data_IF_183085600971
#
_entry.id   IF_183085600971
#
_cell.length_a   1.000
_cell.length_b   1.000
_cell.length_c   1.000
_cell.angle_alpha   90.00
_cell.angle_beta   90.00
_cell.angle_gamma   90.00
#
_symmetry.space_group_name_H-M   'P 1'
#
loop_
_entity.id
_entity.type
_entity.pdbx_description
1 polymer ?
#
# COMPACT_ATOMS: atom_id res chain seq x y z
N UNK A 1 -13.52 10.81 6.85
CA UNK A 1 -14.26 10.19 5.90
C UNK A 1 -15.40 10.41 6.76
N UNK A 2 -15.78 9.65 8.01
CA UNK A 2 -17.22 9.93 8.89
C UNK A 2 -17.65 11.53 8.74
N UNK A 3 -17.30 12.46 8.36
CA UNK A 3 -17.78 13.99 8.55
C UNK A 3 -18.16 14.72 6.97
N UNK A 4 -17.39 13.56 6.02
CA UNK A 4 -17.93 14.47 4.51
C UNK A 4 -19.27 13.21 4.17
N UNK A 5 -19.64 11.95 5.23
CA UNK A 5 -20.43 10.91 5.03
C UNK A 5 -21.65 11.97 5.84
N UNK A 6 -21.41 12.20 6.93
CA UNK A 6 -22.41 13.32 8.29
C UNK A 6 -22.73 14.61 7.38
N UNK A 7 -21.52 15.26 6.57
CA UNK A 7 -22.14 16.24 5.89
C UNK A 7 -23.44 16.33 4.89
N UNK A 8 -23.17 15.42 4.13
CA UNK A 8 -23.82 14.86 3.13
C UNK A 8 -25.60 14.74 3.96
N UNK A 9 -25.75 14.22 5.30
CA UNK A 9 -26.84 14.09 6.04
C UNK A 9 -27.84 15.31 6.46
N UNK A 10 -26.78 16.17 6.35
CA UNK A 10 -27.44 18.01 6.56
C UNK A 10 -28.50 17.78 5.65
N UNK A 11 -28.41 17.45 4.15
CA UNK A 11 -28.78 18.39 2.83
C UNK A 11 -30.22 16.91 2.82
N UNK A 12 -30.09 16.12 4.24
CA UNK A 12 -30.81 14.72 3.86
C UNK A 12 -32.55 15.35 3.44
N UNK A 13 -33.34 16.12 3.32
CA UNK A 13 -34.81 16.06 3.62
C UNK A 13 -35.87 16.28 2.77
N UNK A 14 -35.33 16.00 1.36
CA UNK A 14 -36.52 16.09 0.43
C UNK A 14 -36.02 14.93 -0.48
N UNK A 15 -35.45 13.99 -0.88
CA UNK A 15 -35.35 13.15 -2.09
C UNK A 15 -35.87 11.74 -1.92
N UNK A 16 -36.95 10.94 -2.89
CA UNK A 16 -36.97 9.78 -3.16
C UNK A 16 -36.01 8.62 -2.70
N UNK A 17 -36.56 7.27 -2.16
CA UNK A 17 -35.88 6.38 -1.92
C UNK A 17 -34.91 5.61 -2.60
N UNK A 18 -35.76 5.57 -4.18
CA UNK A 18 -35.09 5.05 -5.16
C UNK A 18 -33.75 5.77 -5.77
N UNK A 19 -34.08 7.01 -6.15
CA UNK A 19 -32.96 8.30 -6.31
C UNK A 19 -32.07 7.87 -5.44
N UNK A 20 -32.55 8.47 -3.93
CA UNK A 20 -31.60 8.10 -2.79
C UNK A 20 -30.66 6.91 -2.83
N UNK A 21 -30.93 5.92 -3.15
CA UNK A 21 -29.86 4.49 -3.37
C UNK A 21 -29.10 4.75 -4.70
N UNK A 22 -29.58 5.30 -5.99
CA UNK A 22 -28.52 5.49 -6.75
C UNK A 22 -27.68 6.12 -6.51
N UNK A 23 -28.29 7.46 -6.30
CA UNK A 23 -27.09 8.43 -5.37
C UNK A 23 -26.06 8.28 -4.80
N UNK A 24 -26.54 7.19 -3.74
CA UNK A 24 -25.69 6.83 -2.72
C UNK A 24 -25.39 5.93 -3.38
N UNK A 25 -25.44 4.85 -4.69
CA UNK A 25 -24.21 4.13 -5.03
C UNK A 25 -23.33 5.01 -5.79
N UNK A 26 -23.66 5.88 -6.79
CA UNK A 26 -23.02 6.86 -7.25
C UNK A 26 -21.77 7.54 -6.85
N UNK A 27 -22.20 8.06 -5.67
CA UNK A 27 -21.15 9.06 -4.88
C UNK A 27 -20.30 7.87 -3.97
N UNK A 28 -20.64 6.68 -3.84
CA UNK A 28 -19.76 5.68 -3.35
C UNK A 28 -19.00 5.05 -4.24
N UNK A 29 -19.72 5.03 -5.59
CA UNK A 29 -18.36 4.86 -6.93
C UNK A 29 -17.62 5.83 -6.86
N UNK A 30 -18.27 6.97 -6.96
CA UNK A 30 -17.17 7.81 -7.16
C UNK A 30 -16.40 8.15 -6.08
N UNK A 31 -16.41 8.06 -5.14
CA UNK A 31 -15.48 8.20 -3.91
C UNK A 31 -14.66 7.16 -3.60
N UNK A 32 -14.96 6.36 -4.45
CA UNK A 32 -14.06 4.67 -4.84
C UNK A 32 -13.45 4.90 -5.78
N UNK A 33 -13.63 5.29 -6.99
CA UNK A 33 -13.24 6.03 -8.05
C UNK A 33 -11.70 7.24 -7.88
N UNK A 34 -11.98 8.07 -6.85
CA UNK A 34 -11.46 9.10 -6.45
C UNK A 34 -10.46 8.57 -4.75
N UNK A 35 -10.33 7.96 -4.63
CA UNK A 35 -9.43 6.54 -3.91
C UNK A 35 -8.62 6.08 -4.62
N UNK A 36 -9.34 5.35 -5.99
CA UNK A 36 -8.40 4.83 -6.88
C UNK A 36 -7.66 5.88 -7.42
N UNK A 37 -8.03 7.17 -7.58
CA UNK A 37 -7.25 8.46 -8.46
C UNK A 37 -6.30 9.06 -7.22
N UNK A 38 -5.89 8.59 -6.28
CA UNK A 38 -4.92 8.70 -5.09
C UNK A 38 -3.69 8.41 -5.89
N UNK A 39 -4.09 6.93 -6.57
CA UNK A 39 -2.65 5.85 -7.50
C UNK A 39 -2.34 6.80 -8.78
N UNK A 40 -2.63 7.80 -8.87
CA UNK A 40 -1.87 8.63 -10.19
C UNK A 40 -2.41 8.15 -11.27
N UNK A 41 -1.27 8.13 -12.73
CA UNK A 41 -1.64 7.57 -13.60
C UNK A 41 -2.49 6.13 -13.62
N UNK A 42 -2.85 5.37 -13.09
CA UNK A 42 -3.43 4.25 -12.73
C UNK A 42 -4.95 4.02 -12.85
N UNK A 43 -5.48 5.92 -12.33
CA UNK A 43 -6.66 5.75 -12.52
C UNK A 43 -7.42 5.67 -13.92
N UNK A 44 -6.65 5.99 -15.31
CA UNK A 44 -7.53 5.53 -16.39
C UNK A 44 -7.42 4.38 -16.14
N UNK A 45 -7.15 2.97 -15.65
CA UNK A 45 -7.49 1.79 -15.71
C UNK A 45 -9.56 1.34 -15.66
N UNK A 46 -9.54 2.72 -14.39
CA UNK A 46 -11.22 2.14 -14.33
C UNK A 46 -11.98 2.30 -15.59
N UNK A 47 -11.33 2.39 -16.25
CA UNK A 47 -12.41 2.13 -17.82
C UNK A 47 -12.66 0.89 -18.09
N UNK A 48 -10.97 0.13 -18.45
CA UNK A 48 -11.38 -1.02 -18.51
C UNK A 48 -12.07 -2.19 -17.67
N UNK A 49 -11.38 -1.43 -16.47
CA UNK A 49 -12.39 -2.30 -15.20
C UNK A 49 -13.88 -2.05 -15.44
N UNK A 50 -14.54 -1.13 -16.24
CA UNK A 50 -15.86 -0.95 -16.52
C UNK A 50 -16.47 -1.86 -17.51
N UNK A 51 -15.23 -1.90 -18.44
CA UNK A 51 -15.97 -2.78 -19.57
C UNK A 51 -16.03 -4.20 -19.27
N UNK A 52 -15.61 -4.65 -17.94
CA UNK A 52 -15.87 -5.92 -17.18
C UNK A 52 -17.22 -5.86 -16.69
N UNK A 53 -17.57 -4.96 -15.63
CA UNK A 53 -18.89 -4.61 -15.37
C UNK A 53 -19.95 -5.23 -16.47
N UNK A 54 -19.61 -4.39 -17.24
CA UNK A 54 -20.37 -4.12 -18.49
C UNK A 54 -20.76 -5.28 -19.10
N UNK A 55 -20.18 -6.18 -19.38
CA UNK A 55 -19.48 -7.54 -19.73
C UNK A 55 -20.50 -8.47 -18.95
N UNK A 56 -20.17 -8.17 -17.37
CA UNK A 56 -20.92 -9.37 -16.49
C UNK A 56 -22.14 -8.42 -16.43
N UNK A 57 -22.63 -7.43 -16.49
CA UNK A 57 -23.92 -6.93 -17.11
C UNK A 57 -24.71 -7.32 -17.91
N UNK A 58 -24.50 -7.70 -19.32
CA UNK A 58 -25.03 -7.98 -20.43
C UNK A 58 -24.49 -9.51 -20.21
N UNK A 59 -24.27 -10.05 -19.85
CA UNK A 59 -23.89 -11.74 -19.31
C UNK A 59 -25.18 -12.15 -18.03
N UNK A 60 -25.40 -11.04 -16.71
CA UNK A 60 -26.43 -11.77 -15.91
C UNK A 60 -27.74 -11.06 -16.89
N UNK A 61 -28.38 -10.28 -17.52
CA UNK A 61 -29.33 -9.71 -18.41
C UNK A 61 -29.96 -11.15 -19.67
N UNK A 62 -28.58 -11.74 -19.74
CA UNK A 62 -29.26 -13.01 -20.61
C UNK A 62 -29.51 -14.02 -20.29
N UNK A 63 -29.34 -14.44 -19.43
CA UNK A 63 -29.29 -15.66 -17.82
C UNK A 63 -30.82 -15.46 -17.18
N UNK A 64 -31.25 -14.03 -16.51
CA UNK A 64 -32.40 -13.77 -15.99
C UNK A 64 -33.09 -12.27 -16.69
N UNK A 65 -33.71 -12.74 -18.03
CA UNK A 65 -34.09 -11.25 -19.12
C UNK A 65 -35.48 -10.72 -18.23
N UNK A 66 -36.08 -11.15 -17.00
CA UNK A 66 -37.30 -10.55 -16.42
C UNK A 66 -36.27 -9.55 -15.54
N UNK A 67 -35.48 -10.05 -14.48
CA UNK A 67 -35.11 -9.02 -13.70
C UNK A 67 -33.68 -8.94 -14.19
N UNK A 68 -32.51 -8.91 -14.77
CA UNK A 68 -31.45 -8.30 -15.42
C UNK A 68 -31.69 -7.02 -16.46
N UNK A 69 -30.67 -6.35 -15.87
CA UNK A 69 -30.64 -4.87 -16.53
C UNK A 69 -28.96 -4.61 -16.53
N UNK A 70 -28.32 -4.42 -18.16
CA UNK A 70 -26.97 -4.11 -18.22
C UNK A 70 -26.82 -2.65 -18.11
N UNK A 71 -28.38 -1.99 -17.68
CA UNK A 71 -28.08 -0.32 -17.59
C UNK A 71 -27.24 -0.03 -15.95
N UNK A 72 -27.05 -0.75 -14.97
CA UNK A 72 -26.50 -0.18 -14.06
C UNK A 72 -24.79 -0.38 -14.32
N UNK A 73 -24.77 -1.27 -14.93
CA UNK A 73 -23.18 -1.67 -15.24
C UNK A 73 -22.88 -0.30 -16.37
N UNK A 74 -23.36 -0.43 -17.06
CA UNK A 74 -23.23 0.50 -18.35
C UNK A 74 -23.05 2.19 -17.39
N UNK A 75 -23.82 2.06 -16.38
CA UNK A 75 -23.85 3.82 -15.63
C UNK A 75 -22.45 3.71 -14.63
N UNK A 76 -21.44 2.02 -14.19
CA UNK A 76 -20.79 2.57 -13.74
C UNK A 76 -19.44 2.67 -14.44
N UNK A 77 -19.49 2.16 -15.42
CA UNK A 77 -18.43 1.81 -16.74
C UNK A 77 -18.48 3.60 -17.46
N UNK A 78 -19.54 3.97 -17.77
CA UNK A 78 -20.02 5.14 -17.97
C UNK A 78 -18.85 6.51 -17.14
N UNK A 79 -19.70 6.21 -15.91
CA UNK A 79 -18.88 7.14 -14.38
C UNK A 79 -17.04 6.85 -14.73
N UNK A 80 -16.75 6.15 -14.94
CA UNK A 80 -15.09 5.22 -14.84
C UNK A 80 -14.82 6.25 -15.55
N UNK A 81 -15.13 5.85 -17.09
CA UNK A 81 -14.44 6.61 -18.15
C UNK A 81 -14.49 8.06 -17.92
N UNK A 82 -15.81 8.70 -18.01
CA UNK A 82 -15.60 9.98 -17.15
C UNK A 82 -14.70 10.58 -16.80
N UNK A 83 -14.38 10.00 -15.03
CA UNK A 83 -13.52 10.41 -14.07
C UNK A 83 -12.11 10.01 -14.47
N UNK A 84 -11.63 9.01 -15.48
CA UNK A 84 -10.46 8.70 -16.00
C UNK A 84 -10.21 9.81 -16.93
N UNK A 85 -11.09 10.26 -17.60
CA UNK A 85 -10.96 11.40 -19.12
C UNK A 85 -10.78 12.82 -18.12
N UNK A 86 -11.52 13.26 -16.94
CA UNK A 86 -11.28 14.48 -16.00
C UNK A 86 -10.08 14.16 -15.64
N UNK A 87 -9.59 13.17 -14.89
CA UNK A 87 -8.40 13.12 -14.37
C UNK A 87 -6.90 13.48 -15.45
N UNK A 88 -7.43 12.69 -16.48
CA UNK A 88 -6.20 13.23 -17.96
C UNK A 88 -6.15 14.31 -18.28
N UNK A 89 -7.55 15.05 -18.30
CA UNK A 89 -7.02 16.52 -18.37
C UNK A 89 -7.23 17.66 -17.29
N UNK A 90 -7.18 17.40 -16.34
CA UNK A 90 -6.91 17.86 -15.12
C UNK A 90 -4.73 17.76 -15.22
N UNK A 91 -4.80 16.42 -15.10
CA UNK A 91 -3.38 16.05 -15.23
C UNK A 91 -2.37 17.12 -16.73
N UNK A 92 -3.00 16.66 -17.59
CA UNK A 92 -2.44 17.08 -19.06
C UNK A 92 -2.03 19.03 -18.49
N UNK A 93 -2.96 19.51 -18.17
CA UNK A 93 -2.73 21.27 -17.28
C UNK A 93 -2.25 21.42 -16.27
N UNK A 94 -1.81 20.63 -15.33
CA UNK A 94 -1.39 21.00 -14.23
C UNK A 94 0.57 20.40 -14.26
N UNK A 95 0.48 19.52 -15.18
CA UNK A 95 1.98 18.36 -15.10
C UNK A 95 2.32 18.68 -16.45
N UNK A 96 3.43 19.51 -16.52
CA UNK A 96 3.78 19.40 -17.98
C UNK A 96 5.10 18.14 -18.63
N UNK A 97 4.77 17.07 -17.60
CA UNK A 97 5.79 15.97 -18.10
C UNK A 97 4.91 14.91 -19.02
N UNK A 98 5.37 14.09 -19.88
CA UNK A 98 4.23 13.17 -20.61
C UNK A 98 4.01 12.05 -19.70
N UNK A 99 2.72 11.20 -19.77
CA UNK A 99 2.35 10.38 -19.32
C UNK A 99 3.51 9.05 -19.15
N UNK A 100 3.89 8.94 -20.05
CA UNK A 100 5.13 8.16 -20.81
C UNK A 100 6.22 8.34 -19.63
N UNK A 101 7.00 9.50 -19.65
CA UNK A 101 8.04 10.10 -18.71
C UNK A 101 7.80 9.61 -17.36
N UNK A 102 6.10 9.48 -17.10
CA UNK A 102 6.15 9.18 -15.61
C UNK A 102 6.58 8.31 -14.77
N UNK A 103 7.14 8.82 -13.37
CA UNK A 103 7.44 7.62 -12.53
C UNK A 103 7.13 6.24 -12.40
N UNK A 104 5.65 6.01 -13.13
CA UNK A 104 4.95 5.09 -12.67
C UNK A 104 5.00 4.22 -13.93
N UNK A 105 4.79 4.35 -15.14
CA UNK A 105 4.92 4.14 -16.06
C UNK A 105 6.29 3.58 -16.30
N UNK A 106 7.22 3.50 -15.97
CA UNK A 106 8.65 2.97 -16.11
C UNK A 106 8.93 1.82 -15.35
N UNK A 107 8.33 1.50 -14.08
CA UNK A 107 8.12 0.58 -13.56
C UNK A 107 7.42 -0.66 -14.02
N UNK A 108 6.75 -0.60 -15.60
CA UNK A 108 5.82 -2.03 -15.83
C UNK A 108 6.70 -2.47 -16.42
N UNK A 109 7.12 -3.95 -16.19
CA UNK A 109 7.83 -4.92 -17.18
C UNK A 109 6.86 -6.09 -17.18
N UNK A 110 6.63 -6.46 -18.85
CA UNK A 110 6.17 -7.74 -19.50
C UNK A 110 6.73 -8.50 -19.23
N UNK A 111 7.85 -8.93 -18.94
CA UNK A 111 9.10 -10.40 -18.94
C UNK A 111 8.01 -11.32 -17.94
N UNK A 112 8.18 -12.62 -18.01
CA UNK A 112 7.38 -13.52 -17.55
C UNK A 112 8.24 -13.85 -16.56
N UNK A 113 9.65 -13.49 -16.08
CA UNK A 113 9.95 -13.63 -14.80
C UNK A 113 9.53 -12.67 -13.79
N UNK A 114 9.00 -11.24 -14.05
CA UNK A 114 8.39 -10.35 -13.67
C UNK A 114 6.90 -10.79 -13.12
N UNK A 115 6.24 -11.04 -14.06
CA UNK A 115 5.15 -11.56 -13.31
C UNK A 115 5.21 -12.88 -12.58
N UNK A 116 5.95 -13.41 -12.61
CA UNK A 116 6.02 -14.54 -11.89
C UNK A 116 6.48 -14.13 -10.43
N UNK A 117 7.33 -13.19 -10.40
CA UNK A 117 7.65 -12.46 -9.02
C UNK A 117 6.84 -11.75 -8.43
N UNK A 118 6.01 -11.03 -9.78
CA UNK A 118 4.22 -10.14 -8.88
C UNK A 118 3.42 -10.97 -8.55
N UNK A 119 3.12 -12.23 -9.10
CA UNK A 119 2.49 -13.44 -8.60
C UNK A 119 2.70 -13.76 -6.80
N UNK A 120 3.77 -13.61 -7.01
CA UNK A 120 4.06 -14.37 -5.69
C UNK A 120 4.21 -13.48 -4.59
N UNK A 121 4.34 -11.95 -4.81
CA UNK A 121 4.27 -11.00 -4.19
C UNK A 121 2.67 -10.67 -3.42
N UNK A 122 1.24 -10.75 -4.58
CA UNK A 122 0.39 -10.88 -4.55
C UNK A 122 -0.10 -11.34 -3.93
N UNK A 123 0.38 -12.89 -4.25
CA UNK A 123 -0.14 -14.00 -2.62
C UNK A 123 0.47 -14.04 -1.58
N UNK A 124 1.17 -13.56 -1.23
CA UNK A 124 2.00 -12.42 -0.22
C UNK A 124 0.82 -11.68 0.22
N UNK A 125 0.71 -11.05 -0.03
CA UNK A 125 -0.48 -9.72 -0.17
C UNK A 125 -1.60 -10.43 0.70
N UNK A 126 -2.41 -11.13 -0.57
CA UNK A 126 -3.30 -12.19 -0.18
C UNK A 126 -3.23 -12.65 1.17
N UNK A 127 -2.42 -13.38 1.66
CA UNK A 127 -2.21 -14.52 2.67
C UNK A 127 -1.93 -13.36 3.57
N UNK A 128 -1.38 -12.26 3.69
CA UNK A 128 -1.16 -11.39 4.94
C UNK A 128 -2.36 -10.48 5.56
N UNK A 129 -3.11 -10.05 3.89
CA UNK A 129 -3.96 -9.27 4.77
C UNK A 129 -5.58 -9.68 4.24
N UNK A 130 -6.12 -10.88 3.20
CA UNK A 130 -7.01 -11.40 3.31
C UNK A 130 -7.00 -12.81 3.18
N UNK A 131 -6.41 -13.32 4.07
CA UNK A 131 -7.06 -14.71 4.41
C UNK A 131 -8.17 -15.39 4.79
N UNK A 132 -8.88 -14.18 5.60
CA UNK A 132 -10.16 -14.73 5.89
C UNK A 132 -10.81 -14.69 5.15
N UNK A 133 -11.26 -14.24 3.77
CA UNK A 133 -12.20 -14.29 2.50
C UNK A 133 -11.65 -15.52 2.25
N UNK A 134 -10.34 -16.81 2.15
CA UNK A 134 -10.61 -18.06 1.78
C UNK A 134 -11.81 -18.65 2.34
N UNK A 135 -12.12 -18.93 3.50
CA UNK A 135 -12.87 -19.42 4.03
C UNK A 135 -14.61 -18.81 3.55
N UNK A 136 -15.00 -17.38 3.64
CA UNK A 136 -15.87 -16.98 3.20
C UNK A 136 -16.15 -17.27 1.52
N UNK A 137 -15.18 -17.26 0.98
CA UNK A 137 -15.50 -17.13 -0.75
C UNK A 137 -15.61 -19.01 -0.82
N UNK A 138 -15.03 -19.90 -0.33
CA UNK A 138 -15.42 -21.24 -0.08
C UNK A 138 -17.10 -21.22 0.16
N UNK A 139 -17.72 -20.92 1.13
CA UNK A 139 -19.07 -21.10 1.85
C UNK A 139 -19.75 -20.59 0.40
N UNK A 140 -19.82 -19.19 -0.49
CA UNK A 140 -20.27 -18.58 -1.54
C UNK A 140 -20.38 -19.33 -2.23
N UNK A 141 -19.28 -20.22 -2.93
CA UNK A 141 -19.22 -21.13 -4.06
C UNK A 141 -19.78 -22.45 -3.64
N UNK A 142 -19.88 -23.14 -2.34
CA UNK A 142 -20.75 -24.31 -2.15
C UNK A 142 -22.33 -23.94 -1.96
N UNK A 143 -22.78 -22.67 -1.24
CA UNK A 143 -23.58 -21.82 -1.56
C UNK A 143 -24.54 -22.09 -3.28
N UNK A 144 -23.48 -21.16 -3.94
CA UNK A 144 -23.95 -21.44 -5.09
C UNK A 144 -24.11 -22.56 -6.18
N UNK A 145 -23.61 -23.81 -5.67
CA UNK A 145 -23.24 -24.66 -6.23
C UNK A 145 -24.28 -25.50 -6.06
N UNK A 146 -25.26 -25.53 -4.99
CA UNK A 146 -26.55 -26.08 -4.38
C UNK A 146 -27.44 -25.49 -4.70
N UNK A 147 -27.06 -24.10 -6.09
CA UNK A 147 -28.28 -23.33 -6.67
C UNK A 147 -29.11 -23.04 -5.82
N UNK A 148 -28.55 -22.57 -4.40
CA UNK A 148 -29.64 -21.01 -3.57
C UNK A 148 -29.59 -20.20 -4.04
N UNK A 149 -30.41 -19.82 -4.10
CA UNK A 149 -30.65 -18.05 -4.39
C UNK A 149 -29.64 -16.98 -3.76
N UNK A 150 -29.09 -16.55 -4.12
CA UNK A 150 -27.76 -15.63 -3.30
C UNK A 150 -28.34 -14.28 -3.90
N UNK A 151 -28.92 -13.71 -3.59
CA UNK A 151 -29.03 -12.13 -3.48
C UNK A 151 -28.27 -10.95 -3.73
N UNK A 152 -27.23 -11.66 -2.89
CA UNK A 152 -25.80 -11.03 -3.10
C UNK A 152 -24.89 -11.12 -4.04
N UNK A 153 -25.35 -11.97 -4.88
CA UNK A 153 -24.17 -12.63 -5.87
C UNK A 153 -24.08 -11.85 -7.00
N UNK A 154 -24.67 -10.72 -7.67
CA UNK A 154 -23.77 -9.66 -8.65
C UNK A 154 -23.15 -8.68 -7.82
N UNK A 155 -23.36 -8.56 -6.94
CA UNK A 155 -22.49 -7.81 -5.82
C UNK A 155 -21.20 -8.30 -5.84
N UNK A 156 -20.78 -9.77 -5.38
CA UNK A 156 -20.17 -10.46 -5.33
C UNK A 156 -19.35 -10.85 -6.57
N UNK A 157 -19.84 -10.52 -7.67
CA UNK A 157 -19.21 -10.81 -8.81
C UNK A 157 -18.47 -9.50 -9.26
N UNK A 158 -19.20 -8.57 -8.99
CA UNK A 158 -18.89 -7.12 -9.36
C UNK A 158 -17.69 -6.57 -8.56
N UNK A 159 -17.88 -7.24 -7.16
CA UNK A 159 -16.65 -7.19 -6.68
C UNK A 159 -15.19 -7.77 -6.62
N UNK A 160 -15.70 -8.96 -7.79
CA UNK A 160 -14.47 -9.97 -7.61
C UNK A 160 -13.92 -9.58 -9.11
N UNK A 161 -14.64 -8.64 -10.16
CA UNK A 161 -14.19 -8.40 -11.37
C UNK A 161 -13.41 -7.15 -11.43
N UNK A 162 -14.03 -6.17 -10.19
CA UNK A 162 -12.84 -4.85 -9.67
C UNK A 162 -11.60 -5.53 -8.99
N UNK A 163 -11.51 -6.69 -7.94
CA UNK A 163 -10.13 -7.00 -7.31
C UNK A 163 -9.40 -7.46 -8.51
N UNK A 164 -10.16 -8.19 -9.36
CA UNK A 164 -9.51 -8.87 -10.85
C UNK A 164 -8.73 -7.72 -11.46
N UNK A 165 -9.43 -6.81 -11.68
CA UNK A 165 -8.85 -5.30 -12.59
C UNK A 165 -7.61 -4.95 -11.92
N UNK A 166 -8.09 -4.68 -10.78
CA UNK A 166 -6.65 -4.01 -9.95
C UNK A 166 -5.45 -4.76 -9.89
N UNK A 167 -5.63 -6.25 -10.09
CA UNK A 167 -5.08 -7.25 -9.89
C UNK A 167 -4.08 -7.48 -11.54
N UNK A 168 -4.48 -7.45 -12.38
CA UNK A 168 -4.50 -7.44 -13.70
C UNK A 168 -3.50 -6.19 -14.15
N UNK A 169 -3.72 -5.15 -13.67
CA UNK A 169 -3.13 -3.72 -13.51
C UNK A 169 -1.82 -4.29 -13.22
N UNK A 170 -1.67 -4.27 -11.84
CA UNK A 170 -0.10 -4.39 -10.66
C UNK A 170 0.85 -5.27 -11.26
N UNK A 171 0.17 -6.82 -11.97
CA UNK A 171 0.95 -7.96 -11.82
C UNK A 171 1.63 -7.67 -12.81
N UNK A 172 2.72 -6.36 -14.27
CA UNK A 172 3.05 -6.27 -14.70
C UNK A 172 4.48 -4.98 -14.07
N UNK A 173 3.31 -4.33 -12.91
CA UNK A 173 4.03 -3.59 -11.86
C UNK A 173 4.67 -4.11 -11.40
N UNK A 174 6.55 -3.88 -11.52
CA UNK A 174 7.72 -4.38 -10.90
C UNK A 174 7.57 -3.84 -9.08
N UNK A 175 6.83 -2.73 -8.93
CA UNK A 175 6.39 -2.14 -7.46
C UNK A 175 5.63 -2.21 -7.03
N UNK A 176 5.61 -3.19 -5.67
CA UNK A 176 4.37 -3.42 -5.49
C UNK A 176 4.22 -3.27 -3.39
N UNK A 177 3.78 -1.98 -2.96
CA UNK A 177 3.89 -1.78 -1.69
C UNK A 177 1.86 -1.61 -0.95
N UNK A 178 2.11 -1.93 0.30
CA UNK A 178 0.53 -2.30 1.00
C UNK A 178 -0.68 -1.17 0.91
N UNK A 179 -0.61 0.38 0.33
CA UNK A 179 -1.03 1.23 -0.04
C UNK A 179 -2.49 0.71 -1.73
N UNK A 180 -1.12 0.21 -2.53
CA UNK A 180 -1.77 -0.14 -4.00
C UNK A 180 -2.53 -1.39 -3.57
N UNK A 181 -2.78 -1.42 -2.42
CA UNK A 181 -3.89 -2.97 -2.43
C UNK A 181 -5.12 -2.14 -1.39
N UNK A 182 -5.04 -0.74 -1.34
CA UNK A 182 -6.93 -0.29 -0.86
C UNK A 182 -7.61 -0.32 -1.98
N UNK A 183 -7.57 0.19 -3.52
CA UNK A 183 -8.65 -0.36 -3.92
C UNK A 183 -8.91 -1.94 -3.88
N UNK A 184 -8.11 -3.13 -4.29
CA UNK A 184 -8.41 -4.33 -3.77
C UNK A 184 -9.30 -4.72 -2.70
N UNK A 185 -8.42 -3.84 -1.47
CA UNK A 185 -9.53 -4.04 -0.42
C UNK A 185 -10.52 -3.59 -0.26
N UNK A 186 -11.15 -2.64 -1.19
CA UNK A 186 -12.79 -2.33 -1.28
C UNK A 186 -13.70 -3.65 -1.53
N UNK A 187 -12.90 -3.76 -2.37
CA UNK A 187 -13.62 -5.44 -3.25
C UNK A 187 -13.36 -5.99 -2.29
N UNK A 188 -12.30 -6.67 -1.73
CA UNK A 188 -12.77 -7.72 -0.64
C UNK A 188 -13.44 -7.13 0.33
N UNK A 189 -13.56 -6.43 1.05
CA UNK A 189 -14.38 -5.98 2.15
C UNK A 189 -16.07 -6.07 1.43
N UNK A 190 -16.32 -5.59 -0.07
CA UNK A 190 -17.57 -5.96 -0.42
C UNK A 190 -18.09 -7.83 -0.49
N UNK A 191 -17.00 -8.26 -0.88
CA UNK A 191 -17.06 -10.10 -0.86
C UNK A 191 -17.25 -10.43 0.53
N UNK A 192 -16.64 -9.75 1.26
CA UNK A 192 -16.29 -10.38 2.94
C UNK A 192 -18.08 -10.00 3.35
N UNK A 193 -18.51 -8.76 2.84
CA UNK A 193 -19.59 -8.19 3.35
C UNK A 193 -20.42 -9.55 2.98
N UNK A 194 -20.88 -9.31 1.53
CA UNK A 194 -21.74 -10.75 1.01
C UNK A 194 -21.62 -12.39 1.72
N UNK A 195 -20.26 -12.70 1.57
CA UNK A 195 -20.23 -13.92 2.41
C UNK A 195 -20.67 -14.16 3.74
N UNK A 196 -20.61 -13.24 4.60
CA UNK A 196 -21.28 -13.08 6.15
C UNK A 196 -22.30 -12.92 5.68
N UNK A 197 -23.13 -12.16 5.21
CA UNK A 197 -24.63 -12.20 5.09
C UNK A 197 -25.28 -13.27 4.81
N UNK A 198 -24.54 -13.77 3.75
CA UNK A 198 -25.05 -15.69 2.72
C UNK A 198 -25.34 -15.92 3.37
N UNK A 199 -24.00 -16.46 4.34
CA UNK A 199 -23.75 -17.62 5.43
C UNK A 199 -24.39 -17.15 6.88
N UNK A 200 -24.48 -15.90 7.14
CA UNK A 200 -25.69 -15.73 8.41
C UNK A 200 -27.41 -16.25 8.14
N UNK A 201 -27.67 -16.20 6.84
CA UNK A 201 -29.12 -16.27 6.25
C UNK A 201 -28.61 -17.81 6.23
N UNK A 202 -27.86 -18.82 6.15
CA UNK A 202 -28.02 -20.38 5.73
C UNK A 202 -27.92 -20.87 7.01
N UNK A 203 -27.05 -20.32 8.39
CA UNK A 203 -27.52 -20.32 9.48
C UNK A 203 -28.74 -20.62 10.11
N UNK A 204 -30.00 -20.38 9.43
CA UNK A 204 -30.70 -20.43 9.79
C UNK A 204 -31.43 -21.60 9.45
N UNK A 205 -30.80 -22.38 8.76
CA UNK A 205 -30.97 -23.67 8.04
C UNK A 205 -30.21 -24.85 8.94
N UNK A 206 -31.07 -26.13 9.51
CA UNK A 206 -30.55 -26.89 10.61
C UNK A 206 -29.58 -27.85 9.60
N UNK A 207 -30.02 -28.00 8.69
CA UNK A 207 -28.68 -28.61 7.78
C UNK A 207 -27.47 -28.45 6.89
N UNK A 208 -27.52 -26.69 7.21
CA UNK A 208 -26.23 -26.35 6.86
C UNK A 208 -25.44 -25.35 7.94
N UNK A 209 -26.26 -25.47 9.42
CA UNK A 209 -25.51 -24.81 10.15
C UNK A 209 -24.16 -25.34 10.77
N UNK A 210 -24.15 -26.84 10.75
CA UNK A 210 -22.54 -26.86 11.14
C UNK A 210 -21.51 -26.68 10.12
N UNK A 211 -21.16 -26.87 8.95
CA UNK A 211 -20.69 -26.01 7.85
C UNK A 211 -20.88 -24.58 7.80
N UNK A 212 -21.62 -23.65 7.63
CA UNK A 212 -21.57 -22.32 8.22
C UNK A 212 -21.07 -21.82 9.14
N UNK A 213 -20.87 -22.37 10.84
CA UNK A 213 -20.57 -21.97 11.84
C UNK A 213 -19.04 -22.38 12.10
N UNK A 214 -18.98 -23.96 10.81
CA UNK A 214 -17.54 -23.79 11.05
C UNK A 214 -16.88 -22.90 9.87
N UNK A 215 -17.21 -22.66 8.92
CA UNK A 215 -16.47 -21.48 7.94
C UNK A 215 -16.77 -20.25 8.52
N UNK A 216 -17.32 -19.85 8.89
CA UNK A 216 -17.55 -18.48 9.91
C UNK A 216 -16.60 -18.14 11.09
N UNK A 217 -16.69 -19.39 11.57
CA UNK A 217 -15.25 -19.36 13.30
C UNK A 217 -13.94 -19.47 12.33
N UNK A 218 -13.80 -20.16 11.31
CA UNK A 218 -12.59 -20.14 10.66
C UNK A 218 -12.05 -18.58 9.95
N UNK A 219 -12.86 -18.11 9.40
CA UNK A 219 -12.80 -17.13 8.64
C UNK A 219 -12.60 -15.78 10.31
N UNK A 220 -13.26 -15.89 11.23
CA UNK A 220 -13.02 -15.11 12.06
C UNK A 220 -11.72 -15.61 12.84
N UNK A 221 -11.11 -16.27 13.15
CA UNK A 221 -10.21 -17.10 13.29
C UNK A 221 -8.79 -16.53 12.59
N UNK A 222 -8.96 -16.66 11.61
CA UNK A 222 -8.35 -16.36 10.58
C UNK A 222 -8.12 -14.50 10.57
N UNK A 223 -8.79 -14.17 10.77
CA UNK A 223 -9.22 -12.43 10.31
C UNK A 223 -8.22 -11.81 12.26
N UNK A 224 -8.87 -12.56 13.26
CA UNK A 224 -7.98 -12.18 14.65
C UNK A 224 -6.38 -12.62 14.49
N UNK A 225 -5.75 -13.31 13.41
CA UNK A 225 -4.47 -13.49 13.43
C UNK A 225 -3.72 -12.78 12.77
N UNK A 226 -4.55 -11.63 11.25
CA UNK A 226 -4.04 -10.69 11.05
C UNK A 226 -3.84 -9.50 11.55
N UNK A 227 -4.70 -8.76 12.47
CA UNK A 227 -4.53 -8.35 13.55
C UNK A 227 -3.18 -8.12 14.28
N UNK A 228 -2.56 -8.38 14.55
CA UNK A 228 -1.16 -8.57 15.12
C UNK A 228 -0.12 -7.66 14.12
N UNK A 229 -0.36 -8.19 12.66
CA UNK A 229 0.86 -7.71 12.06
C UNK A 229 0.07 -6.12 11.56
N UNK A 230 -1.32 -6.11 11.24
CA UNK A 230 -1.72 -4.72 11.07
C UNK A 230 -1.41 -3.51 11.93
N UNK A 231 -1.57 -3.96 13.48
CA UNK A 231 -0.95 -3.05 14.71
C UNK A 231 0.70 -3.26 14.24
N UNK A 232 1.54 -3.77 14.31
CA UNK A 232 2.64 -3.60 14.10
C UNK A 232 3.17 -2.92 12.59
N UNK A 233 2.10 -3.03 11.69
CA UNK A 233 2.57 -2.37 10.31
C UNK A 233 2.22 -0.71 10.92
N UNK A 234 1.24 -0.67 11.46
CA UNK A 234 0.59 1.02 12.40
C UNK A 234 1.96 1.67 12.72
N UNK A 235 2.36 0.77 14.16
CA UNK A 235 3.03 0.98 15.22
C UNK A 235 4.70 1.51 14.14
N UNK A 236 5.26 0.53 13.19
CA UNK A 236 6.22 1.11 12.49
C UNK A 236 6.36 2.07 11.66
N UNK A 237 5.10 2.92 11.24
CA UNK A 237 4.79 3.57 10.10
C UNK A 237 5.29 4.95 11.47
N UNK A 238 4.61 4.88 12.71
CA UNK A 238 4.62 6.14 13.62
C UNK A 238 5.98 6.09 14.23
N UNK A 239 6.83 4.82 14.12
CA UNK A 239 8.17 4.91 14.85
C UNK A 239 9.12 5.12 13.70
N UNK A 240 8.98 4.90 12.70
CA UNK A 240 10.03 5.72 11.33
C UNK A 240 9.71 6.82 11.27
N UNK A 241 8.51 7.21 11.23
CA UNK A 241 8.27 9.13 10.88
C UNK A 241 8.34 9.99 12.11
N UNK A 242 8.23 9.14 13.47
CA UNK A 242 9.47 9.89 14.93
C UNK A 242 10.58 10.18 15.07
N UNK A 243 11.18 9.06 14.65
CA UNK A 243 12.51 9.05 13.96
C UNK A 243 12.95 10.23 12.91
N UNK A 244 12.24 9.97 11.89
CA UNK A 244 12.52 11.37 10.94
C UNK A 244 12.38 12.82 10.87
N UNK A 245 11.44 12.83 12.12
CA UNK A 245 10.92 14.19 12.33
C UNK A 245 11.93 14.87 13.53
N UNK A 246 12.51 13.62 14.53
CA UNK A 246 13.56 13.96 15.68
C UNK A 246 14.49 14.09 15.09
N UNK A 247 15.57 13.57 14.07
CA UNK A 247 16.41 13.80 12.88
C UNK A 247 16.28 15.40 12.34
N UNK A 248 15.45 15.41 11.69
CA UNK A 248 15.28 16.49 11.08
C UNK A 248 15.27 18.20 11.89
N UNK A 249 14.48 17.65 12.55
CA UNK A 249 13.83 18.91 13.96
C UNK A 249 15.69 18.91 14.58
N UNK A 250 16.41 17.96 15.00
CA UNK A 250 17.76 18.64 15.36
C UNK A 250 18.41 18.76 14.52
N UNK A 251 18.50 18.39 13.15
CA UNK A 251 19.53 19.33 11.86
C UNK A 251 19.25 20.42 12.10
N UNK A 252 17.49 21.31 12.24
CA UNK A 252 17.25 22.06 11.50
C UNK A 252 17.61 23.46 13.08
N UNK A 253 17.79 22.65 14.06
CA UNK A 253 18.32 23.39 15.14
C UNK A 253 19.85 23.81 15.14
N UNK A 254 20.33 22.63 15.11
CA UNK A 254 22.01 22.40 15.96
C UNK A 254 23.12 22.93 14.26
N UNK A 255 22.43 22.80 13.00
CA UNK A 255 23.37 22.96 12.34
C UNK A 255 23.90 24.41 11.81
N UNK A 256 24.79 24.95 11.59
CA UNK A 256 25.30 25.80 11.62
C UNK A 256 24.46 26.29 10.01
N UNK A 257 24.36 27.87 9.91
CA UNK A 257 24.63 28.89 8.47
C UNK A 257 25.42 28.17 7.48
N UNK A 258 24.01 27.75 6.46
CA UNK A 258 25.40 27.34 5.22
C UNK A 258 25.98 26.18 4.88
N UNK A 259 25.75 25.29 6.26
CA UNK A 259 26.53 23.51 6.62
C UNK A 259 26.17 23.42 5.46
N UNK A 260 27.23 22.28 5.07
CA UNK A 260 27.10 21.23 4.37
C UNK A 260 26.47 19.64 4.72
N UNK A 261 25.45 19.20 3.98
CA UNK A 261 24.69 18.43 5.33
C UNK A 261 24.59 16.93 3.86
N UNK A 262 25.26 16.08 4.46
CA UNK A 262 25.69 14.91 3.33
C UNK A 262 24.26 13.84 4.16
N UNK A 263 23.35 12.95 2.94
CA UNK A 263 22.60 12.38 3.11
C UNK A 263 23.05 10.85 2.54
N UNK A 264 23.40 9.94 3.80
CA UNK A 264 24.00 8.42 3.66
C UNK A 264 22.78 7.78 2.84
N UNK A 265 22.37 7.73 1.96
CA UNK A 265 21.94 6.88 0.87
C UNK A 265 22.59 6.85 -0.11
N UNK A 266 22.35 5.08 -0.84
CA UNK A 266 22.80 4.49 -1.88
C UNK A 266 22.61 5.60 -3.37
N UNK A 267 21.41 5.52 -3.55
CA UNK A 267 20.47 6.58 -4.58
C UNK A 267 20.04 7.18 -3.79
N UNK A 268 19.44 8.81 -4.39
CA UNK A 268 18.70 9.94 -4.27
C UNK A 268 17.77 9.56 -4.50
N UNK A 269 16.08 9.03 -3.09
CA UNK A 269 15.29 8.61 -3.63
C UNK A 269 14.42 9.53 -2.77
N UNK A 270 12.98 9.49 -2.96
CA UNK A 270 11.95 10.21 -2.36
C UNK A 270 12.32 11.15 -0.80
N UNK A 271 13.20 10.09 0.29
CA UNK A 271 13.54 10.80 1.28
C UNK A 271 14.67 11.53 1.27
N UNK A 272 15.71 11.48 0.27
CA UNK A 272 16.31 12.57 -0.16
C UNK A 272 15.85 14.44 -0.50
N UNK A 273 15.02 13.55 -1.27
CA UNK A 273 14.22 15.14 -1.92
C UNK A 273 12.91 15.60 -0.75
N UNK A 274 12.38 14.62 0.20
CA UNK A 274 11.43 15.11 1.41
C UNK A 274 12.00 15.59 2.26
N UNK A 275 13.24 15.25 2.60
CA UNK A 275 13.91 15.86 3.39
C UNK A 275 14.46 17.12 3.47
N UNK A 276 15.18 17.29 1.94
CA UNK A 276 15.43 18.76 1.35
C UNK A 276 14.11 19.99 1.43
N UNK A 277 12.95 19.27 1.09
CA UNK A 277 11.74 19.86 1.10
C UNK A 277 11.01 20.39 2.54
N UNK A 278 11.16 19.79 3.37
CA UNK A 278 11.31 19.91 5.03
C UNK A 278 12.01 20.83 5.50
N UNK A 279 13.06 20.35 5.39
CA UNK A 279 14.24 21.66 6.00
C UNK A 279 14.12 22.93 5.23
N UNK A 280 14.11 23.40 3.83
CA UNK A 280 13.38 24.69 3.20
C UNK A 280 12.21 25.33 3.94
N UNK A 281 10.66 24.39 3.49
CA UNK A 281 9.34 24.96 3.57
C UNK A 281 8.96 24.73 5.76
N UNK A 282 9.00 23.97 6.29
CA UNK A 282 9.03 23.82 7.57
C UNK A 282 9.41 23.97 8.54
N UNK A 283 11.10 23.97 8.50
CA UNK A 283 12.07 24.52 9.07
C UNK A 283 12.70 25.94 8.47
N UNK A 284 12.34 26.34 7.86
CA UNK A 284 13.38 27.82 6.94
C UNK A 284 14.61 27.08 7.01
N UNK A 285 15.10 26.17 6.85
CA UNK A 285 16.62 25.95 6.67
C UNK A 285 16.87 26.11 5.41
N UNK A 286 16.32 27.17 4.20
CA UNK A 286 16.81 26.64 2.66
C UNK A 286 18.37 27.34 2.91
N UNK A 287 19.37 27.65 3.49
CA UNK A 287 20.72 27.87 3.81
C UNK A 287 21.14 26.55 4.29
N UNK A 288 20.97 25.49 4.28
CA UNK A 288 21.55 23.93 4.18
C UNK A 288 21.93 23.59 2.78
N UNK A 289 23.32 23.36 2.77
CA UNK A 289 23.49 22.63 1.20
C UNK A 289 23.08 21.22 1.37
N UNK A 290 22.24 20.63 1.25
CA UNK A 290 21.93 19.20 1.30
C UNK A 290 23.19 18.56 -0.34
N UNK A 291 23.46 17.37 -0.07
CA UNK A 291 24.52 16.54 -0.90
C UNK A 291 24.13 15.42 -0.94
N UNK A 292 23.67 14.36 -1.75
CA UNK A 292 24.26 12.89 -1.50
C UNK A 292 25.59 12.89 -1.01
N UNK A 293 25.87 11.32 0.23
CA UNK A 293 27.05 11.22 0.38
C UNK A 293 27.41 9.88 -0.79
N UNK A 294 28.61 10.35 -1.16
CA UNK A 294 29.66 9.27 -2.03
C UNK A 294 30.45 9.10 -1.42
N UNK A 295 31.41 8.19 -1.26
CA UNK A 295 32.30 7.38 -0.57
C UNK A 295 33.73 8.21 -0.92
N UNK A 296 34.05 8.49 -2.79
CA UNK A 296 34.85 8.32 -3.33
C UNK A 296 35.23 10.09 -3.55
N UNK A 297 34.25 10.79 -2.85
CA UNK A 297 34.06 12.09 -3.35
C UNK A 297 34.78 12.67 -2.01
N UNK A 298 35.51 14.06 -2.18
CA UNK A 298 36.34 14.78 -1.76
C UNK A 298 35.15 15.81 -1.20
N UNK A 299 35.13 16.07 0.29
CA UNK A 299 34.43 17.42 0.83
C UNK A 299 35.05 18.35 1.37
N UNK A 300 34.66 19.49 1.38
CA UNK A 300 35.21 20.90 1.98
C UNK A 300 34.57 20.91 3.47
N UNK A 301 35.63 20.60 4.63
CA UNK A 301 35.45 20.78 5.64
C UNK A 301 34.75 22.16 6.41
N UNK A 302 34.11 22.40 7.33
CA UNK A 302 33.30 21.34 8.23
C UNK A 302 31.99 20.80 6.96
N UNK A 303 32.14 19.29 7.11
CA UNK A 303 30.44 19.35 7.21
C UNK A 303 29.96 18.11 7.96
N UNK A 304 28.74 17.84 7.53
CA UNK A 304 27.50 17.01 8.30
C UNK A 304 27.31 15.83 7.52
N UNK A 305 27.00 14.40 8.05
CA UNK A 305 26.55 13.31 7.24
C UNK A 305 25.18 12.71 8.12
N UNK A 306 24.35 12.78 7.43
CA UNK A 306 22.84 12.08 8.05
C UNK A 306 22.86 10.69 7.23
N UNK A 307 23.20 9.89 8.81
CA UNK A 307 23.03 8.54 8.25
C UNK A 307 21.70 7.56 8.66
N UNK A 308 20.59 6.65 7.92
CA UNK A 308 19.72 6.31 8.49
C UNK A 308 20.51 4.54 9.06
N UNK A 309 19.95 3.75 9.94
CA UNK A 309 19.87 2.60 10.12
C UNK A 309 18.68 1.71 10.29
N UNK A 310 18.47 1.08 10.14
CA UNK A 310 17.40 -0.08 9.57
C UNK A 310 18.06 -1.81 10.28
N UNK A 311 17.40 -2.45 11.06
CA UNK A 311 17.40 -3.27 11.34
C UNK A 311 16.20 -4.52 11.33
N UNK A 312 16.25 -5.90 10.80
CA UNK A 312 15.31 -6.39 11.28
C UNK A 312 13.57 -6.13 10.26
N UNK A 313 13.95 -5.30 9.37
CA UNK A 313 12.72 -4.75 8.13
C UNK A 313 11.59 -5.84 8.02
N UNK A 314 10.46 -5.96 8.06
CA UNK A 314 9.48 -6.73 8.00
C UNK A 314 9.38 -6.76 6.64
N UNK A 315 9.42 -8.08 5.72
CA UNK A 315 8.88 -8.37 4.40
C UNK A 315 7.11 -8.24 4.50
N UNK A 316 6.91 -7.42 3.65
CA UNK A 316 5.45 -7.06 2.89
C UNK A 316 5.02 -6.25 4.11
N UNK A 317 5.11 -5.23 4.38
CA UNK A 317 5.11 -4.12 5.48
C UNK A 317 4.82 -2.59 4.81
N UNK A 318 4.76 -1.87 5.63
CA UNK A 318 4.70 -0.35 5.12
C UNK A 318 5.81 -0.11 4.36
N UNK A 319 5.40 1.07 3.34
CA UNK A 319 6.90 1.53 2.41
C UNK A 319 7.82 2.03 3.63
N UNK A 320 9.00 1.61 3.14
CA UNK A 320 10.26 2.29 3.83
C UNK A 320 10.98 2.78 3.15
N UNK A 321 11.40 4.04 2.73
CA UNK A 321 12.41 4.93 1.94
C UNK A 321 13.79 4.35 2.02
N UNK A 322 14.14 3.48 3.40
CA UNK A 322 15.69 2.99 3.11
C UNK A 322 15.16 1.17 3.28
N UNK A 323 16.16 0.58 2.71
CA UNK A 323 15.95 -0.90 2.09
C UNK A 323 17.51 -1.35 3.15
N UNK A 324 16.80 -2.46 4.39
CA UNK A 324 17.61 -2.86 5.10
C UNK A 324 19.43 -3.38 4.56
N UNK A 325 19.11 -4.57 3.50
CA UNK A 325 20.38 -4.68 2.60
C UNK A 325 21.12 -3.64 2.02
N UNK A 326 20.53 -3.05 1.63
CA UNK A 326 21.05 -2.00 0.82
C UNK A 326 21.75 -1.20 1.52
N UNK A 327 21.13 -0.32 2.52
CA UNK A 327 21.35 0.50 3.89
C UNK A 327 22.84 -0.32 4.61
N UNK A 328 22.74 -1.72 4.92
CA UNK A 328 23.68 -1.70 5.56
C UNK A 328 25.07 -2.05 5.00
N UNK A 329 24.86 -2.55 3.78
CA UNK A 329 26.14 -2.08 2.88
C UNK A 329 26.57 -0.69 2.76
N UNK A 330 25.69 -0.06 2.64
CA UNK A 330 26.13 1.50 2.50
C UNK A 330 26.83 2.36 3.57
N UNK A 331 25.85 2.12 5.18
CA UNK A 331 26.24 2.31 6.13
C UNK A 331 27.86 2.11 6.63
N UNK A 332 28.24 0.43 5.60
CA UNK A 332 29.83 -0.08 5.90
C UNK A 332 30.50 0.98 5.17
N UNK A 333 30.33 1.17 3.69
CA UNK A 333 31.07 2.23 3.27
C UNK A 333 31.40 3.84 4.35
N UNK A 334 30.40 4.15 4.74
CA UNK A 334 30.09 5.50 5.20
C UNK A 334 31.64 4.85 6.73
N UNK A 335 31.43 3.68 7.43
CA UNK A 335 31.91 3.91 8.34
C UNK A 335 33.52 3.90 8.07
N UNK A 336 33.93 3.37 7.04
CA UNK A 336 35.21 3.16 6.31
C UNK A 336 35.64 4.61 5.81
N UNK A 337 35.01 5.16 5.43
CA UNK A 337 35.28 6.45 4.73
C UNK A 337 35.41 7.42 6.10
N UNK A 338 34.44 7.53 7.17
CA UNK A 338 34.46 8.41 8.65
C UNK A 338 35.85 7.81 9.23
N UNK A 339 36.48 6.64 9.13
CA UNK A 339 37.12 5.43 10.27
C UNK A 339 38.63 6.47 9.36
N UNK A 340 38.95 6.69 7.78
CA UNK A 340 40.10 7.37 7.21
C UNK A 340 40.09 8.84 7.61
N UNK A 341 38.87 9.54 8.18
CA UNK A 341 38.81 10.93 8.39
C UNK A 341 39.19 11.06 9.80
N UNK A 342 39.33 9.97 11.03
CA UNK A 342 39.65 9.76 12.33
C UNK A 342 40.97 10.60 12.64
N UNK A 343 40.92 11.31 13.77
CA UNK A 343 40.11 11.49 14.87
C UNK A 343 38.75 12.86 14.36
N UNK A 344 39.06 13.20 13.17
CA UNK A 344 38.72 14.70 12.68
C UNK A 344 36.79 14.12 12.86
N UNK A 345 36.13 13.13 12.60
CA UNK A 345 34.77 12.59 12.57
C UNK A 345 34.51 11.48 13.67
N UNK A 346 32.98 12.39 13.93
CA UNK A 346 32.68 11.37 15.13
C UNK A 346 31.20 11.66 15.34
N UNK A 347 30.32 10.41 15.69
CA UNK A 347 28.43 11.13 15.72
C UNK A 347 28.35 12.41 16.95
N UNK A 348 27.69 12.93 16.19
CA UNK A 348 27.31 14.14 17.70
C UNK A 348 25.53 13.91 17.69
N UNK A 349 24.94 13.31 17.10
CA UNK A 349 23.70 13.06 17.44
C UNK A 349 23.42 11.41 16.98
N UNK A 350 22.56 10.45 17.65
CA UNK A 350 21.69 9.48 17.21
C UNK A 350 19.86 9.73 17.72
N UNK A 351 19.31 9.33 16.80
CA UNK A 351 17.37 9.23 16.72
C UNK A 351 17.13 8.05 16.61
N UNK A 352 17.16 6.90 17.38
CA UNK A 352 16.33 5.38 16.94
C UNK A 352 15.31 5.15 17.97
N UNK A 353 14.70 4.95 17.16
CA UNK A 353 13.24 3.72 17.05
C UNK A 353 13.27 2.64 16.99
N UNK A 354 12.68 1.99 18.54
CA UNK A 354 12.70 0.31 18.28
C UNK A 354 11.12 0.09 18.75
N UNK A 355 11.01 -1.22 18.29
CA UNK A 355 9.67 -2.02 18.83
C UNK A 355 9.42 -3.70 18.33
N UNK A 356 8.73 -4.19 19.35
CA UNK A 356 9.02 -5.48 19.24
C UNK A 356 8.28 -5.95 18.10
N UNK A 357 8.30 -6.33 17.00
CA UNK A 357 7.22 -7.26 16.02
C UNK A 357 6.40 -8.01 16.55
N UNK A 358 5.48 -8.04 16.30
CA UNK A 358 4.54 -8.31 16.28
C UNK A 358 3.49 -9.67 15.41
N UNK A 359 4.28 -10.29 14.34
CA UNK A 359 3.98 -10.50 12.77
C UNK A 359 3.43 -12.10 12.53
N UNK A 360 2.18 -12.34 12.54
CA UNK A 360 2.01 -13.53 12.02
C UNK A 360 2.00 -13.87 10.71
N UNK A 361 3.06 -14.16 10.25
CA UNK A 361 3.93 -14.34 8.22
C UNK A 361 2.94 -15.41 7.64
N UNK A 362 2.06 -15.30 7.66
CA UNK A 362 0.73 -16.81 6.52
C UNK A 362 2.03 -16.60 5.53
N UNK A 363 2.25 -15.71 4.70
CA UNK A 363 3.09 -15.55 3.34
C UNK A 363 4.18 -16.98 3.19
N UNK A 364 4.46 -17.19 4.66
CA UNK A 364 5.98 -17.84 4.68
C UNK A 364 5.08 -19.20 4.44
N UNK A 365 4.28 -19.55 4.62
CA UNK A 365 3.42 -20.92 3.94
C UNK A 365 3.23 -21.38 2.72
N UNK A 366 3.81 -20.63 1.74
CA UNK A 366 4.54 -20.77 0.68
C UNK A 366 5.68 -21.15 -0.36
N UNK A 367 6.63 -20.33 1.00
CA UNK A 367 7.87 -20.20 0.45
C UNK A 367 9.06 -21.56 0.52
N UNK A 368 8.10 -22.76 0.70
CA UNK A 368 8.90 -24.08 0.72
C UNK A 368 8.82 -24.54 -0.87
N UNK A 369 8.09 -24.00 -1.50
CA UNK A 369 7.41 -23.90 -2.94
C UNK A 369 8.24 -22.75 -3.62
N UNK A 370 8.54 -22.33 -3.15
CA UNK A 370 9.20 -20.77 -3.83
C UNK A 370 9.68 -20.41 -3.33
N UNK A 371 11.59 -20.91 -2.58
CA UNK A 371 12.22 -20.58 -1.61
C UNK A 371 13.24 -18.79 -2.57
N UNK A 372 13.23 -18.49 -3.37
CA UNK A 372 14.01 -17.68 -3.86
C UNK A 372 13.39 -16.93 -4.52
N UNK A 373 12.02 -16.80 -4.56
CA UNK A 373 10.81 -15.77 -5.35
C UNK A 373 11.03 -14.67 -4.19
N UNK A 374 11.27 -13.49 -4.07
CA UNK A 374 10.41 -12.11 -3.99
C UNK A 374 11.19 -12.53 -2.24
N UNK A 375 9.86 -11.99 -1.29
CA UNK A 375 9.97 -11.69 0.27
C UNK A 375 10.08 -13.59 0.71
N UNK A 376 9.73 -14.52 0.11
CA UNK A 376 10.89 -15.83 0.19
C UNK A 376 12.22 -15.98 0.34
N UNK A 377 12.77 -15.33 -0.62
CA UNK A 377 14.03 -15.25 -0.28
C UNK A 377 15.29 -14.77 0.62
N UNK A 378 14.29 -14.16 1.74
CA UNK A 378 14.74 -13.39 3.54
C UNK A 378 14.46 -15.00 4.07
N UNK A 379 15.04 -15.07 5.30
CA UNK A 379 14.82 -15.66 6.16
C UNK A 379 13.94 -15.04 7.31
N UNK A 380 12.44 -15.29 7.83
CA UNK A 380 11.58 -14.43 8.60
C UNK A 380 11.11 -15.24 9.18
N UNK A 381 10.58 -15.40 10.63
CA UNK A 381 10.13 -16.75 11.35
C UNK A 381 8.66 -16.44 11.46
N UNK A 382 8.04 -17.78 11.23
CA UNK A 382 6.68 -17.70 11.24
C UNK A 382 6.08 -16.80 12.12
N UNK A 383 6.54 -16.94 13.28
CA UNK A 383 6.12 -15.60 14.19
C UNK A 383 6.87 -14.84 14.44
N UNK A 384 6.84 -13.59 14.14
CA UNK A 384 7.73 -12.31 13.77
C UNK A 384 7.58 -11.55 15.09
N UNK A 385 8.86 -12.06 16.37
CA UNK A 385 9.02 -11.11 17.19
C UNK A 385 10.33 -10.27 17.34
N UNK A 386 11.05 -10.20 16.62
CA UNK A 386 12.51 -9.69 16.63
C UNK A 386 12.19 -7.95 17.01
N UNK A 387 13.30 -7.71 17.77
CA UNK A 387 13.06 -6.22 17.68
C UNK A 387 13.64 -5.41 16.63
N UNK A 388 12.20 -4.48 15.77
CA UNK A 388 12.52 -3.71 14.86
C UNK A 388 13.55 -2.46 15.47
N UNK A 389 14.22 -2.25 14.56
CA UNK A 389 14.86 -0.40 15.06
C UNK A 389 15.37 0.16 13.44
N UNK A 390 14.71 1.37 13.70
CA UNK A 390 14.75 2.43 12.89
C UNK A 390 15.30 3.30 13.42
N UNK A 391 16.72 4.67 12.52
CA UNK A 391 17.29 5.82 13.23
C UNK A 391 17.65 6.51 12.37
N UNK A 392 18.40 7.45 12.67
CA UNK A 392 19.47 8.23 12.22
C UNK A 392 20.61 8.62 12.63
N UNK A 393 21.70 8.67 12.35
CA UNK A 393 23.13 9.45 13.00
C UNK A 393 23.50 10.10 12.48
N UNK A 394 23.45 11.25 13.06
CA UNK A 394 24.66 12.64 12.60
C UNK A 394 25.58 12.66 12.88
N UNK A 395 27.06 12.78 11.91
CA UNK A 395 28.53 12.66 12.22
C UNK A 395 28.76 14.09 11.96
N UNK A 396 29.94 14.60 12.08
CA UNK A 396 30.31 15.63 11.89
C UNK A 396 31.95 15.21 11.49
N UNK A 397 32.13 16.23 10.46
CA UNK A 397 33.57 15.67 9.99
C UNK A 397 34.16 17.76 10.07
N UNK A 398 35.62 17.61 10.71
CA UNK A 398 35.96 18.99 10.69
C UNK A 398 37.02 18.69 10.44
N UNK A 399 37.81 20.02 10.67
CA UNK A 399 39.76 20.08 10.26
C UNK A 399 39.98 19.33 11.08
N UNK A 400 41.49 18.55 10.66
CA UNK A 400 42.66 18.28 11.45
C UNK A 400 43.00 19.56 12.26
N UNK A 401 42.94 20.15 13.37
CA UNK A 401 43.72 21.03 13.98
C UNK A 401 45.30 20.40 14.43
#
# INVERSE_FOLDING_TARGET
MVLILGGLNLLEARADPLLRQRLWRWAGAMLLFLLAAGVKETTLVIGPIGLGWVLLGFWHARRHPETGSPAPALGLAVTGWLAGGLFYALRRLVIPTALTAGTYTNAYALTASAILASLTRWAGWLLRDFLYLLPLAALLLYLWLRRKPLPGASLALEALVWMAGWMVIFLPWVYMVEYYMLPFGVGAAVLGAVGLVEAGRALRTREQRPLMALGLGLSLLLFLSTLPTHLTNARLQVAVDRANDEALRYVAAHLPPQATLLINLQDPNEYYEQIGLRLRTQYARADLHLQPFQPDTAYATPYYVLSPSIQNQPRLSVRLGVYEPTQAHWNASLAQFLAAQAPTAHPIATFTQSLRLFNVNWPRGLCFALPHLNYCAQAEPFLDRRPFTYGWTLYVVTDAR
#
